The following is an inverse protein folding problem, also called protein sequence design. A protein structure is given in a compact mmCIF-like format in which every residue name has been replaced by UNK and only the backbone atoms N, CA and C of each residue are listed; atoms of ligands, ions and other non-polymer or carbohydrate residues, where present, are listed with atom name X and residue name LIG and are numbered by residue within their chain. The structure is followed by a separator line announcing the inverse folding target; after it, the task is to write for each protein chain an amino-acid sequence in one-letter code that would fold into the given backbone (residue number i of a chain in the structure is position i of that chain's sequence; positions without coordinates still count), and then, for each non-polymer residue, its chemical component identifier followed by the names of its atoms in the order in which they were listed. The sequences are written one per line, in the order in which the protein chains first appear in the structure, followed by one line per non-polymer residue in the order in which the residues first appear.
data_IF_164010764615
#
_entry.id   IF_164010764615
#
_cell.length_a   1.000
_cell.length_b   1.000
_cell.length_c   1.000
_cell.angle_alpha   90.00
_cell.angle_beta   90.00
_cell.angle_gamma   90.00
#
_symmetry.space_group_name_H-M   'P 1'
#
loop_
_entity.id
_entity.type
_entity.pdbx_description
1 polymer ?
#
# COMPACT_ATOMS: atom_id res chain seq x y z
N UNK A 1 10.03 16.21 -28.45
CA UNK A 1 9.13 14.94 -28.32
C UNK A 1 8.69 14.04 -29.16
N UNK A 2 8.14 14.34 -30.39
CA UNK A 2 7.71 13.62 -31.26
C UNK A 2 9.31 12.30 -31.71
N UNK A 3 10.42 12.86 -31.47
CA UNK A 3 11.70 11.77 -31.71
C UNK A 3 11.74 10.48 -30.65
N UNK A 4 11.30 10.94 -29.48
CA UNK A 4 11.56 10.40 -28.37
C UNK A 4 10.17 9.07 -28.68
N UNK A 5 9.20 9.35 -29.74
CA UNK A 5 8.03 8.47 -29.84
C UNK A 5 7.98 7.16 -30.81
N UNK A 6 9.51 7.30 -31.38
CA UNK A 6 9.95 6.38 -32.61
C UNK A 6 11.41 5.75 -32.04
N UNK A 7 11.65 6.07 -31.05
CA UNK A 7 12.67 4.80 -30.34
C UNK A 7 14.27 4.89 -31.38
N UNK A 8 14.43 4.07 -30.53
CA UNK A 8 16.41 3.88 -31.52
C UNK A 8 15.82 2.80 -31.90
N UNK A 9 15.81 2.73 -33.61
CA UNK A 9 15.87 1.46 -34.33
C UNK A 9 16.70 0.69 -34.84
N UNK A 10 17.29 -0.16 -34.24
CA UNK A 10 17.77 -1.67 -34.73
C UNK A 10 18.48 -2.31 -35.79
N UNK A 11 19.37 -2.13 -36.81
CA UNK A 11 19.61 -1.89 -37.83
C UNK A 11 19.55 -4.03 -38.27
N UNK A 12 18.55 -4.32 -37.65
CA UNK A 12 18.72 -6.31 -38.25
C UNK A 12 16.98 -6.33 -37.80
N UNK A 13 15.66 -5.71 -38.49
CA UNK A 13 14.17 -6.61 -38.54
C UNK A 13 14.01 -5.57 -39.72
N UNK A 14 14.88 -5.79 -41.03
CA UNK A 14 14.02 -4.86 -42.21
C UNK A 14 13.23 -6.67 -42.62
N UNK A 15 13.21 -8.01 -42.19
CA UNK A 15 12.76 -8.88 -42.72
C UNK A 15 11.70 -9.81 -42.24
N UNK A 16 11.40 -9.73 -41.01
CA UNK A 16 10.62 -10.30 -40.23
C UNK A 16 9.28 -9.54 -39.73
N UNK A 17 7.79 -9.47 -40.21
CA UNK A 17 6.92 -8.73 -39.79
C UNK A 17 6.29 -7.50 -40.06
N UNK A 18 6.25 -7.57 -41.50
CA UNK A 18 4.64 -6.50 -42.12
C UNK A 18 3.43 -6.87 -41.51
N UNK A 19 3.58 -7.85 -40.21
CA UNK A 19 2.32 -8.21 -40.15
C UNK A 19 2.09 -8.67 -38.29
N UNK A 20 2.05 -7.80 -37.59
CA UNK A 20 1.27 -7.19 -36.14
C UNK A 20 1.55 -5.83 -35.78
N UNK A 21 0.09 -5.77 -35.88
CA UNK A 21 -1.17 -4.48 -35.22
C UNK A 21 -0.46 -3.51 -35.84
N UNK A 22 -1.20 -3.02 -36.61
CA UNK A 22 -2.01 -1.55 -36.33
C UNK A 22 -1.85 -0.72 -35.45
N UNK A 23 -0.70 -0.30 -34.32
CA UNK A 23 -0.49 0.02 -32.80
C UNK A 23 -1.43 1.39 -32.92
N UNK A 24 -2.67 1.18 -32.80
CA UNK A 24 -3.35 2.39 -33.11
C UNK A 24 -2.68 3.42 -32.25
N UNK A 25 -2.16 4.71 -33.09
CA UNK A 25 -1.85 5.75 -32.97
C UNK A 25 -2.31 6.67 -32.06
N UNK A 26 -2.47 6.48 -31.14
CA UNK A 26 -2.84 7.43 -29.89
C UNK A 26 -2.18 8.90 -30.32
N UNK A 27 -3.27 9.55 -30.75
CA UNK A 27 -2.42 10.62 -31.56
C UNK A 27 -1.78 11.63 -30.61
N UNK A 28 -2.02 11.30 -29.39
CA UNK A 28 -1.51 12.00 -27.94
C UNK A 28 -1.17 11.04 -26.97
N UNK A 29 -0.26 11.29 -26.34
CA UNK A 29 0.46 10.29 -25.40
C UNK A 29 -0.34 10.83 -24.10
N UNK A 30 -0.10 9.87 -23.29
CA UNK A 30 -1.40 9.80 -21.85
C UNK A 30 -0.95 11.07 -21.34
N UNK A 31 0.44 11.91 -21.40
CA UNK A 31 0.85 13.01 -20.85
C UNK A 31 0.45 14.44 -21.44
N UNK A 32 0.61 14.22 -22.76
CA UNK A 32 -0.31 15.05 -23.63
C UNK A 32 -1.84 15.46 -23.57
N UNK A 33 -2.66 14.38 -23.36
CA UNK A 33 -3.81 14.36 -22.96
C UNK A 33 -4.08 14.98 -21.62
N UNK A 34 -3.32 14.63 -20.69
CA UNK A 34 -3.64 15.29 -19.38
C UNK A 34 -3.28 17.14 -19.33
N UNK A 35 -1.73 17.10 -19.94
CA UNK A 35 -1.43 18.45 -20.19
C UNK A 35 -2.72 19.63 -20.85
N UNK A 36 -3.27 18.82 -22.11
CA UNK A 36 -4.70 19.31 -22.60
C UNK A 36 -5.95 19.49 -21.67
N UNK A 37 -6.40 18.45 -21.04
CA UNK A 37 -7.55 18.59 -20.06
C UNK A 37 -7.35 19.52 -19.27
N UNK A 38 -6.08 20.14 -18.35
CA UNK A 38 -5.55 20.52 -17.49
C UNK A 38 -5.88 22.02 -17.95
N UNK A 39 -5.18 21.84 -19.10
CA UNK A 39 -5.16 23.18 -19.99
C UNK A 39 -6.88 24.03 -20.24
N UNK A 40 -7.31 22.86 -20.93
CA UNK A 40 -9.02 23.37 -21.75
C UNK A 40 -10.21 22.92 -20.11
N UNK A 41 -9.06 22.77 -18.97
CA UNK A 41 -9.91 22.60 -17.80
C UNK A 41 -10.78 21.41 -17.91
N UNK A 42 -10.86 20.53 -18.23
CA UNK A 42 -11.84 19.32 -18.15
C UNK A 42 -11.92 18.08 -17.62
N UNK A 43 -11.62 19.07 -15.99
CA UNK A 43 -11.57 17.87 -15.05
C UNK A 43 -13.16 19.05 -13.81
N UNK A 44 -13.37 17.84 -12.83
CA UNK A 44 -14.31 18.14 -12.15
C UNK A 44 -13.26 18.47 -10.46
N UNK A 45 -13.43 19.65 -9.64
CA UNK A 45 -12.91 19.83 -8.53
C UNK A 45 -13.98 19.73 -7.80
N UNK A 46 -13.68 19.03 -6.63
CA UNK A 46 -14.71 19.48 -4.91
C UNK A 46 -13.73 20.60 -4.49
N UNK A 47 -15.37 21.62 -4.58
CA UNK A 47 -15.03 22.92 -3.83
C UNK A 47 -14.82 22.73 -2.76
N UNK A 48 -13.90 23.27 -2.10
CA UNK A 48 -13.15 23.15 -1.01
C UNK A 48 -12.82 24.62 -0.89
N UNK A 49 -13.90 25.05 0.78
CA UNK A 49 -13.88 26.54 1.06
C UNK A 49 -12.33 26.59 1.26
N UNK A 50 -12.09 27.86 0.05
CA UNK A 50 -10.61 28.56 0.61
C UNK A 50 -10.67 29.71 1.16
N UNK A 51 -11.39 30.39 1.15
CA UNK A 51 -12.12 31.95 1.71
C UNK A 51 -12.84 31.96 2.57
N UNK A 52 -13.74 30.66 3.14
CA UNK A 52 -14.67 30.80 4.32
C UNK A 52 -15.61 31.19 3.68
N UNK A 53 -16.11 31.61 2.77
CA UNK A 53 -17.68 31.62 2.38
C UNK A 53 -18.18 30.40 2.90
N UNK A 54 -19.36 30.50 3.86
CA UNK A 54 -19.86 29.34 4.87
C UNK A 54 -21.45 29.12 3.77
N UNK A 55 -21.47 27.72 3.10
CA UNK A 55 -22.57 27.45 2.29
C UNK A 55 -23.83 28.32 2.81
N UNK A 56 -24.39 28.48 2.38
CA UNK A 56 -25.98 29.64 2.89
C UNK A 56 -26.66 28.57 3.60
N UNK A 57 -26.60 27.27 3.45
CA UNK A 57 -27.37 25.87 4.02
C UNK A 57 -27.44 25.91 5.45
N UNK A 58 -26.15 26.67 5.71
CA UNK A 58 -25.55 27.01 7.57
C UNK A 58 -26.05 27.53 7.48
N UNK A 59 -27.49 28.47 8.70
CA UNK A 59 -27.87 29.41 9.48
C UNK A 59 -27.46 29.52 10.29
N UNK A 60 -26.62 28.57 10.83
CA UNK A 60 -26.09 28.97 12.26
C UNK A 60 -24.66 28.87 12.15
N UNK A 61 -23.75 29.90 13.00
CA UNK A 61 -22.15 29.68 12.76
C UNK A 61 -21.67 28.52 13.28
N UNK A 62 -21.11 28.10 13.19
CA UNK A 62 -20.28 26.53 13.39
C UNK A 62 -19.66 26.36 14.99
N UNK A 63 -19.34 27.70 15.32
CA UNK A 63 -19.16 28.18 17.06
C UNK A 63 -20.76 27.98 17.62
N UNK A 64 -21.75 28.63 17.25
CA UNK A 64 -23.14 28.02 18.15
C UNK A 64 -23.29 26.37 17.88
N UNK A 65 -23.20 26.04 16.77
CA UNK A 65 -23.23 24.22 16.53
C UNK A 65 -22.66 23.81 17.42
N UNK A 66 -21.49 23.76 17.35
CA UNK A 66 -20.80 22.99 18.88
C UNK A 66 -21.00 23.60 19.83
N UNK A 67 -21.14 24.58 20.62
CA UNK A 67 -22.10 24.66 21.66
C UNK A 67 -23.33 24.22 21.87
N UNK A 68 -23.78 24.16 21.12
CA UNK A 68 -25.43 23.47 21.42
C UNK A 68 -25.01 22.21 21.36
N UNK A 69 -23.96 21.36 20.50
CA UNK A 69 -23.56 20.24 20.88
C UNK A 69 -22.84 19.59 22.15
N UNK A 70 -22.55 20.71 22.79
CA UNK A 70 -21.56 20.15 24.38
C UNK A 70 -22.77 20.76 25.08
N UNK A 71 -23.61 21.12 25.34
CA UNK A 71 -24.63 21.51 26.30
C UNK A 71 -25.41 20.84 26.68
N UNK A 72 -26.36 20.48 25.15
CA UNK A 72 -27.12 19.05 25.06
C UNK A 72 -26.69 17.41 25.16
N UNK A 73 -25.18 17.56 25.76
CA UNK A 73 -24.46 16.37 25.65
C UNK A 73 -25.28 15.81 27.39
N UNK A 74 -25.68 14.99 27.84
CA UNK A 74 -25.79 14.29 28.91
C UNK A 74 -24.10 14.49 29.78
N UNK A 75 -24.27 14.83 31.24
CA UNK A 75 -23.25 14.39 31.71
C UNK A 75 -22.62 13.39 31.87
N UNK A 76 -20.96 13.38 31.65
CA UNK A 76 -20.16 12.45 31.58
C UNK A 76 -19.70 11.48 32.86
N UNK A 77 -20.27 10.04 32.94
CA UNK A 77 -19.80 9.59 34.01
C UNK A 77 -18.21 9.78 34.65
N UNK A 78 -18.03 9.86 36.04
CA UNK A 78 -16.68 9.62 36.36
C UNK A 78 -15.73 8.32 35.54
N UNK A 79 -14.37 8.82 35.80
CA UNK A 79 -13.85 7.63 34.76
C UNK A 79 -13.79 6.35 35.64
N UNK A 80 -13.34 6.37 37.11
CA UNK A 80 -13.41 5.20 37.87
C UNK A 80 -14.99 4.55 37.66
N UNK A 81 -15.91 4.93 37.50
CA UNK A 81 -17.38 4.45 37.40
C UNK A 81 -17.29 3.88 36.24
N UNK A 82 -16.96 3.80 35.06
CA UNK A 82 -16.43 3.33 33.63
C UNK A 82 -16.32 2.16 33.40
N UNK A 83 -17.18 1.02 33.02
CA UNK A 83 -16.62 -0.02 32.97
C UNK A 83 -16.21 -0.32 31.74
N UNK A 84 -14.53 -0.32 31.90
CA UNK A 84 -14.00 -0.59 30.36
C UNK A 84 -14.47 -2.41 29.57
N UNK A 85 -15.00 -2.04 28.60
CA UNK A 85 -14.90 -3.64 27.71
C UNK A 85 -13.70 -4.28 28.32
N UNK A 86 -13.59 -5.77 28.03
CA UNK A 86 -12.64 -6.67 28.30
C UNK A 86 -11.98 -6.53 27.32
N UNK A 87 -10.38 -6.27 27.14
CA UNK A 87 -9.30 -6.37 26.47
C UNK A 87 -9.44 -7.06 25.69
N UNK A 88 -9.27 -7.06 24.44
CA UNK A 88 -9.70 -8.02 22.86
C UNK A 88 -8.62 -8.90 23.46
N UNK A 89 -9.01 -10.15 22.84
CA UNK A 89 -8.38 -11.48 22.81
C UNK A 89 -7.55 -11.25 21.89
N UNK A 90 -6.08 -10.44 21.74
CA UNK A 90 -4.99 -10.77 20.63
C UNK A 90 -4.80 -12.14 20.77
N UNK A 91 -4.77 -11.70 19.40
CA UNK A 91 -3.99 -13.06 18.26
C UNK A 91 -2.69 -14.06 19.07
N UNK A 92 -2.17 -13.90 19.04
CA UNK A 92 -0.39 -15.14 19.36
C UNK A 92 0.35 -14.17 17.99
N UNK A 93 1.44 -13.41 18.29
CA UNK A 93 2.20 -12.89 17.30
C UNK A 93 2.69 -14.10 16.26
N UNK A 94 2.89 -14.31 15.02
CA UNK A 94 4.36 -15.55 14.58
C UNK A 94 5.35 -15.44 15.74
N UNK A 95 5.46 -14.30 15.91
CA UNK A 95 7.31 -14.74 17.30
C UNK A 95 6.84 -15.40 18.13
N UNK A 96 5.21 -15.07 18.64
CA UNK A 96 4.91 -15.73 20.12
C UNK A 96 4.89 -17.36 19.73
N UNK A 97 4.28 -17.75 18.67
CA UNK A 97 4.40 -18.91 18.18
C UNK A 97 5.21 -19.73 17.94
N UNK A 98 6.58 -18.96 17.38
CA UNK A 98 7.76 -19.32 16.99
C UNK A 98 8.44 -19.78 19.01
N UNK A 99 8.17 -18.93 19.63
CA UNK A 99 9.11 -18.85 20.57
C UNK A 99 8.24 -19.97 21.30
N UNK A 100 7.23 -20.10 21.19
CA UNK A 100 5.99 -21.08 21.90
C UNK A 100 7.08 -22.86 21.14
N UNK A 101 6.73 -22.48 19.80
CA UNK A 101 7.49 -23.91 19.48
C UNK A 101 9.18 -24.26 20.01
N UNK A 102 9.77 -23.69 19.84
CA UNK A 102 10.70 -23.43 20.53
C UNK A 102 11.12 -23.90 21.17
N UNK A 103 10.35 -23.51 22.60
CA UNK A 103 10.09 -24.12 23.88
C UNK A 103 9.47 -25.45 24.57
N UNK A 104 8.94 -25.73 23.43
CA UNK A 104 8.50 -27.35 23.54
C UNK A 104 9.43 -27.88 22.96
N UNK A 105 10.07 -28.00 22.36
CA UNK A 105 11.23 -28.84 21.70
C UNK A 105 10.60 -29.61 20.05
N UNK A 106 11.28 -30.43 18.94
CA UNK A 106 11.39 -30.95 18.21
C UNK A 106 12.60 -32.15 18.79
N UNK A 107 11.99 -33.29 18.18
CA UNK A 107 13.09 -34.14 18.29
C UNK A 107 13.70 -34.05 16.42
N UNK A 108 14.81 -33.93 17.24
CA UNK A 108 15.90 -33.99 15.73
C UNK A 108 16.22 -35.36 14.89
N UNK A 109 16.60 -35.67 13.82
CA UNK A 109 16.28 -36.77 12.81
C UNK A 109 17.73 -36.92 13.12
N UNK A 110 18.20 -38.16 13.47
CA UNK A 110 19.60 -38.77 13.67
C UNK A 110 20.16 -39.18 12.63
N UNK A 111 21.72 -38.60 12.08
CA UNK A 111 22.59 -38.51 10.96
C UNK A 111 23.70 -39.67 11.50
N UNK A 112 24.36 -40.10 10.40
CA UNK A 112 25.11 -41.10 10.60
C UNK A 112 25.89 -40.19 9.90
N UNK A 113 27.20 -40.12 11.23
CA UNK A 113 28.41 -39.39 10.49
C UNK A 113 29.25 -39.79 9.68
N UNK A 114 29.99 -39.13 8.73
CA UNK A 114 30.57 -40.18 7.37
C UNK A 114 31.76 -40.12 8.19
N UNK A 115 32.46 -41.88 8.49
CA UNK A 115 33.29 -42.64 8.86
C UNK A 115 34.65 -41.84 8.06
N UNK A 116 35.30 -41.62 8.72
CA UNK A 116 36.88 -41.44 8.11
C UNK A 116 37.64 -42.96 8.10
N UNK A 117 37.72 -42.81 6.76
CA UNK A 117 38.30 -44.26 6.60
C UNK A 117 39.95 -43.77 5.68
N UNK A 118 41.11 -44.03 6.91
CA UNK A 118 41.76 -43.44 6.38
C UNK A 118 42.80 -44.68 6.75
N UNK A 119 43.03 -45.06 5.32
CA UNK A 119 43.93 -46.36 5.69
C UNK A 119 45.67 -46.07 5.74
N UNK A 120 46.03 -46.30 6.45
CA UNK A 120 47.54 -46.29 6.99
C UNK A 120 47.87 -47.56 6.45
N UNK A 121 48.95 -47.76 5.11
CA UNK A 121 50.15 -48.48 4.95
C UNK A 121 51.53 -48.30 5.10
N UNK A 122 52.03 -48.67 6.21
CA UNK A 122 53.48 -48.58 6.18
C UNK A 122 54.32 -49.04 5.33
N UNK A 123 54.96 -48.79 4.81
CA UNK A 123 56.18 -49.09 3.46
C UNK A 123 57.48 -49.93 4.57
N UNK A 124 57.69 -50.87 4.15
CA UNK A 124 58.80 -51.63 4.54
C UNK A 124 60.11 -51.36 3.45
#
# INVERSE_FOLDING_TARGET
MQQLRHGVQLKKVAAAGESRGIVAEYELTPYEILMDDIRSRRYKLNKVMVDGDIPHRVKKDAHAIILDFIRSRPPLRKASERRLPPPPKRARSPRELLMESIKGGTPLRHTSSPHKSGEYHPII
#
